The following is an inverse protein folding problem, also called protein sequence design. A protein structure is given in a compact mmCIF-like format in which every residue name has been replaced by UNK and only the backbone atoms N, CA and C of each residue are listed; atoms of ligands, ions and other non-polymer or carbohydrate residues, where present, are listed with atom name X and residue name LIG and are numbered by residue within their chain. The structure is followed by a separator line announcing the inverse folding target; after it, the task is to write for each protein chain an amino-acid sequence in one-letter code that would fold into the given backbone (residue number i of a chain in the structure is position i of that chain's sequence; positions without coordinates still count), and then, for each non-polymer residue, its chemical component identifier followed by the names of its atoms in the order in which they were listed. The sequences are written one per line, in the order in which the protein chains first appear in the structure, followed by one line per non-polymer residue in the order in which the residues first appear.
data_IF_545397246501
#
_entry.id   IF_545397246501
#
_cell.length_a   1.000
_cell.length_b   1.000
_cell.length_c   1.000
_cell.angle_alpha   90.00
_cell.angle_beta   90.00
_cell.angle_gamma   90.00
#
_symmetry.space_group_name_H-M   'P 1'
#
loop_
_entity.id
_entity.type
_entity.pdbx_description
1 polymer ?
#
# COMPACT_ATOMS: atom_id res chain seq x y z
N UNK A 1 20.86 15.01 -41.36
CA UNK A 1 20.42 13.33 -40.04
C UNK A 1 21.09 13.49 -39.41
N UNK A 2 20.75 13.23 -37.42
CA UNK A 2 22.08 12.87 -36.81
C UNK A 2 22.17 11.41 -37.08
N UNK A 3 23.41 10.77 -37.02
CA UNK A 3 24.08 9.28 -36.52
C UNK A 3 23.15 9.12 -35.50
N UNK A 4 22.30 8.07 -35.35
CA UNK A 4 21.79 7.25 -33.79
C UNK A 4 22.56 6.61 -33.73
N UNK A 5 23.31 7.19 -32.26
CA UNK A 5 24.55 5.88 -31.25
C UNK A 5 23.49 4.76 -31.49
N UNK A 6 23.87 3.69 -31.99
CA UNK A 6 23.61 2.45 -31.69
C UNK A 6 23.46 1.85 -29.64
N UNK A 7 22.43 2.21 -29.35
CA UNK A 7 22.50 1.90 -27.87
C UNK A 7 23.44 0.64 -27.66
N UNK A 8 23.88 -0.04 -26.75
CA UNK A 8 23.72 -1.27 -26.42
C UNK A 8 23.23 -2.02 -26.00
N UNK A 9 23.37 -3.24 -26.43
CA UNK A 9 22.08 -4.47 -26.05
C UNK A 9 21.90 -4.64 -24.78
N UNK A 10 20.71 -4.62 -24.44
CA UNK A 10 20.18 -4.53 -22.60
C UNK A 10 20.62 -5.87 -22.72
N UNK A 11 21.31 -6.18 -21.51
CA UNK A 11 21.29 -7.14 -20.82
C UNK A 11 20.44 -8.17 -20.51
N UNK A 12 20.69 -9.15 -20.55
CA UNK A 12 19.17 -10.56 -20.59
C UNK A 12 18.00 -10.55 -19.65
N UNK A 13 17.19 -9.80 -20.69
CA UNK A 13 15.87 -9.03 -19.69
C UNK A 13 15.24 -10.60 -19.40
N UNK A 14 14.99 -10.69 -17.87
CA UNK A 14 13.80 -11.72 -17.40
C UNK A 14 12.59 -12.12 -18.27
N UNK A 15 12.47 -13.13 -18.31
CA UNK A 15 11.36 -13.55 -19.27
C UNK A 15 10.15 -12.97 -19.32
N UNK A 16 10.00 -12.50 -17.55
CA UNK A 16 8.64 -12.13 -16.87
C UNK A 16 8.71 -10.43 -17.34
N UNK A 17 10.00 -9.80 -18.00
CA UNK A 17 10.10 -8.28 -18.63
C UNK A 17 9.31 -8.39 -20.20
N UNK A 18 9.20 -9.41 -21.19
CA UNK A 18 9.49 -9.47 -21.97
C UNK A 18 8.06 -10.60 -22.24
N UNK A 19 7.17 -10.68 -20.92
CA UNK A 19 6.03 -10.95 -21.17
C UNK A 19 5.14 -10.73 -19.57
N UNK A 20 4.56 -9.77 -18.90
CA UNK A 20 4.35 -9.67 -18.08
C UNK A 20 2.73 -9.95 -17.53
N UNK A 21 3.47 -10.81 -17.13
CA UNK A 21 2.01 -11.73 -16.33
C UNK A 21 2.32 -11.98 -15.41
N UNK A 22 1.69 -11.42 -14.45
CA UNK A 22 1.43 -11.46 -12.92
C UNK A 22 2.23 -10.53 -12.17
N UNK A 23 2.00 -10.17 -11.00
CA UNK A 23 3.32 -9.49 -10.41
C UNK A 23 4.52 -10.22 -10.35
N UNK A 24 5.20 -9.69 -10.72
CA UNK A 24 6.80 -10.01 -10.02
C UNK A 24 6.86 -10.00 -8.32
N UNK A 25 7.66 -11.54 -8.43
CA UNK A 25 7.65 -11.45 -6.46
C UNK A 25 8.84 -10.75 -5.90
N UNK A 26 8.67 -10.43 -4.57
CA UNK A 26 9.54 -9.45 -4.37
C UNK A 26 11.27 -9.76 -4.49
N UNK A 27 11.75 -10.78 -4.79
CA UNK A 27 12.98 -11.52 -4.92
C UNK A 27 13.07 -11.15 -6.37
N UNK A 28 12.46 -11.14 -7.19
CA UNK A 28 12.58 -11.07 -8.78
C UNK A 28 12.50 -9.62 -8.66
N UNK A 29 11.93 -8.42 -7.90
CA UNK A 29 12.00 -7.10 -8.08
C UNK A 29 13.19 -6.49 -7.65
N UNK A 30 13.98 -7.06 -6.34
CA UNK A 30 15.12 -6.77 -5.53
C UNK A 30 16.38 -7.77 -6.73
N UNK A 31 16.30 -8.34 -7.51
CA UNK A 31 16.94 -8.54 -8.29
C UNK A 31 17.25 -7.43 -9.51
N UNK A 32 16.02 -7.15 -10.25
CA UNK A 32 16.07 -6.45 -11.18
C UNK A 32 16.48 -5.04 -10.76
N UNK A 33 16.38 -4.69 -9.60
CA UNK A 33 16.55 -2.96 -9.12
C UNK A 33 18.06 -2.82 -8.22
N UNK A 34 18.56 -4.03 -7.69
CA UNK A 34 20.04 -4.15 -7.12
C UNK A 34 19.36 -3.69 -5.69
N UNK A 35 18.13 -3.02 -5.46
CA UNK A 35 17.64 -2.60 -4.22
C UNK A 35 17.43 -3.87 -3.57
N UNK A 36 17.58 -4.21 -2.17
CA UNK A 36 17.44 -4.92 -0.67
C UNK A 36 15.85 -4.04 -0.74
N UNK A 37 14.45 -4.70 -0.49
CA UNK A 37 13.26 -4.15 -0.02
C UNK A 37 13.43 -4.15 1.79
N UNK A 38 13.99 -2.54 2.39
CA UNK A 38 13.65 -2.69 3.83
C UNK A 38 12.51 -3.24 4.19
N UNK A 39 13.38 -4.45 5.20
CA UNK A 39 11.84 -5.21 6.34
C UNK A 39 11.24 -4.59 6.98
N UNK A 40 10.67 -3.00 6.51
CA UNK A 40 9.80 -2.26 7.43
C UNK A 40 8.48 -2.80 7.24
N UNK A 41 8.13 -3.65 8.39
CA UNK A 41 7.05 -3.88 8.99
C UNK A 41 7.29 -2.38 10.27
N UNK A 42 6.39 -1.37 10.42
CA UNK A 42 6.57 -0.56 11.46
C UNK A 42 6.16 -1.16 12.56
N UNK A 43 7.37 -1.30 13.46
CA UNK A 43 6.96 -1.93 14.66
C UNK A 43 5.92 -0.92 15.89
N UNK A 44 5.51 -0.84 16.83
CA UNK A 44 3.86 -0.40 17.16
C UNK A 44 4.57 0.77 17.85
N UNK A 45 5.84 0.76 18.09
CA UNK A 45 6.52 2.25 19.11
C UNK A 45 6.77 2.89 17.71
N UNK A 46 7.43 2.30 16.82
CA UNK A 46 8.19 3.57 15.44
C UNK A 46 6.88 3.77 14.52
N UNK A 47 5.63 3.77 14.68
CA UNK A 47 4.82 4.32 14.03
C UNK A 47 5.02 5.53 13.95
N UNK A 48 4.42 5.61 12.47
CA UNK A 48 4.20 7.07 12.12
C UNK A 48 2.93 7.32 11.14
N UNK A 49 3.10 9.40 10.64
CA UNK A 49 1.20 9.42 10.31
C UNK A 49 2.56 8.43 8.52
N UNK A 50 3.32 7.93 8.31
CA UNK A 50 4.00 7.79 7.02
C UNK A 50 3.68 6.27 6.68
N UNK A 51 3.04 5.49 8.31
CA UNK A 51 2.40 4.23 8.31
C UNK A 51 1.37 3.90 7.67
N UNK A 52 1.13 2.74 6.72
CA UNK A 52 -0.54 2.21 5.91
C UNK A 52 -1.36 1.91 7.22
N UNK A 53 -3.14 1.77 7.36
CA UNK A 53 -3.78 1.31 7.95
C UNK A 53 -3.23 0.02 8.59
N UNK A 54 -2.59 -0.69 7.44
CA UNK A 54 -2.57 -2.20 6.90
C UNK A 54 -1.18 -2.70 7.91
N UNK A 55 -0.49 -2.07 8.37
CA UNK A 55 0.68 -1.63 9.11
C UNK A 55 0.28 -2.13 10.47
N UNK A 56 -0.64 -0.79 10.85
CA UNK A 56 -1.09 -0.73 12.11
C UNK A 56 -1.95 -1.83 12.61
N UNK A 57 -3.00 -2.39 11.27
CA UNK A 57 -3.82 -3.50 11.82
C UNK A 57 -3.34 -5.34 12.55
N UNK A 58 -1.79 -5.21 12.31
CA UNK A 58 -0.87 -5.97 12.96
C UNK A 58 -0.81 -5.70 14.54
N UNK A 59 -1.06 -5.25 15.31
CA UNK A 59 -1.34 -4.85 16.52
C UNK A 59 -2.13 -3.77 17.11
N UNK A 60 -3.27 -3.22 16.86
CA UNK A 60 -3.77 -2.58 17.14
C UNK A 60 -4.91 -2.49 16.71
N UNK A 61 -5.99 -3.36 18.06
CA UNK A 61 -7.59 -3.35 17.71
C UNK A 61 -8.54 -1.73 16.94
N UNK A 62 -7.92 -0.61 17.57
CA UNK A 62 -8.68 0.68 17.07
C UNK A 62 -8.31 0.34 15.59
N UNK A 63 -6.99 0.38 14.75
CA UNK A 63 -6.79 0.56 13.54
C UNK A 63 -7.76 -0.76 12.50
N UNK A 64 -7.65 -2.04 12.89
CA UNK A 64 -8.72 -3.36 12.62
C UNK A 64 -10.47 -2.39 12.56
N UNK A 65 -10.49 -2.17 13.22
CA UNK A 65 -11.87 -1.53 13.75
C UNK A 65 -12.05 -0.58 12.90
N UNK A 66 -11.37 0.45 12.71
CA UNK A 66 -11.55 1.31 11.62
C UNK A 66 -11.69 0.73 10.05
N UNK A 67 -10.31 -0.18 9.99
CA UNK A 67 -10.26 -1.10 8.46
C UNK A 67 -12.01 -1.82 8.59
N UNK A 68 -12.43 -2.61 9.24
CA UNK A 68 -13.77 -2.36 9.21
C UNK A 68 -14.73 -1.75 8.85
N UNK A 69 -14.59 -0.59 9.30
CA UNK A 69 -15.55 0.28 9.19
C UNK A 69 -15.58 0.91 7.52
N UNK A 70 -14.47 1.07 7.53
CA UNK A 70 -13.90 1.64 5.69
C UNK A 70 -14.75 0.04 4.65
N UNK A 71 -14.44 -0.94 5.15
CA UNK A 71 -14.97 -1.84 4.22
C UNK A 71 -16.54 -1.95 3.82
N UNK A 72 -17.10 -1.67 5.21
CA UNK A 72 -18.44 -1.47 5.20
C UNK A 72 -18.72 -0.04 4.32
N UNK A 73 -18.39 0.96 4.55
CA UNK A 73 -18.31 1.84 3.57
C UNK A 73 -18.69 1.57 2.01
N UNK A 74 -17.33 1.24 2.01
CA UNK A 74 -16.69 0.77 0.16
C UNK A 74 -17.52 -0.41 -0.31
N UNK A 75 -17.88 -1.31 0.51
CA UNK A 75 -19.33 -2.26 0.13
C UNK A 75 -20.23 -1.61 -0.15
N UNK A 76 -20.32 -1.03 0.80
CA UNK A 76 -21.93 -0.01 0.73
C UNK A 76 -22.09 0.82 -0.22
N UNK A 77 -20.94 1.60 -0.87
CA UNK A 77 -20.68 2.61 -1.87
C UNK A 77 -20.84 1.96 -3.28
N UNK A 78 -20.72 0.27 -3.26
CA UNK A 78 -20.71 -0.68 -4.79
C UNK A 78 -21.49 -1.33 -4.62
N UNK A 79 -22.63 -0.99 -4.01
CA UNK A 79 -24.02 -2.03 -4.15
C UNK A 79 -23.87 -3.04 -3.10
N UNK A 80 -23.27 -3.28 -2.36
CA UNK A 80 -22.50 -4.75 -1.33
C UNK A 80 -21.63 -5.75 -1.72
N UNK A 81 -21.50 -5.48 -3.20
CA UNK A 81 -21.09 -6.51 -4.31
C UNK A 81 -19.13 -6.39 -3.82
N UNK A 82 -18.75 -7.20 -2.60
CA UNK A 82 -17.32 -7.10 -2.53
C UNK A 82 -16.58 -7.99 -3.41
N UNK A 83 -17.02 -8.68 -4.43
CA UNK A 83 -16.32 -9.10 -5.76
C UNK A 83 -16.52 -8.20 -6.95
N UNK A 84 -16.46 -7.37 -6.95
CA UNK A 84 -16.64 -6.03 -8.34
C UNK A 84 -15.57 -5.64 -8.38
N UNK A 85 -14.72 -5.45 -9.31
CA UNK A 85 -13.58 -4.95 -9.49
C UNK A 85 -13.53 -3.56 -9.12
N UNK A 86 -14.70 -2.34 -9.21
CA UNK A 86 -14.80 -1.40 -8.40
C UNK A 86 -14.44 -1.20 -6.67
N UNK A 87 -14.88 -2.18 -6.28
CA UNK A 87 -14.96 -2.49 -4.87
C UNK A 87 -13.31 -2.98 -4.16
N UNK A 88 -12.77 -4.07 -5.01
CA UNK A 88 -11.21 -4.70 -4.83
C UNK A 88 -10.37 -3.30 -4.84
N UNK A 89 -10.54 -2.16 -5.91
CA UNK A 89 -9.96 -1.27 -6.30
C UNK A 89 -9.88 0.19 -5.01
N UNK A 90 -10.96 0.23 -4.59
CA UNK A 90 -10.98 1.02 -4.27
C UNK A 90 -10.76 0.89 -2.68
N UNK A 91 -11.02 -0.48 -1.91
CA UNK A 91 -10.22 -1.11 -0.88
C UNK A 91 -8.91 -1.49 -1.24
N UNK A 92 -8.30 -1.79 -2.59
CA UNK A 92 -6.62 -1.92 -1.68
C UNK A 92 -6.26 -0.62 -1.77
N UNK A 93 -6.81 0.70 -2.80
CA UNK A 93 -6.31 1.90 -3.06
C UNK A 93 -6.54 2.40 -1.31
N UNK A 94 -7.61 2.42 -0.88
CA UNK A 94 -7.96 3.28 0.59
C UNK A 94 -6.49 1.84 1.79
N UNK A 95 -6.68 0.92 1.89
CA UNK A 95 -6.20 0.33 2.88
C UNK A 95 -4.28 0.43 2.77
N UNK A 96 -4.31 0.47 1.71
CA UNK A 96 -2.65 0.83 1.46
C UNK A 96 -2.01 2.02 1.36
N UNK A 97 -3.28 2.88 1.81
CA UNK A 97 -2.90 4.16 1.74
C UNK A 97 -2.23 4.78 3.13
N UNK A 98 -1.25 5.60 3.42
CA UNK A 98 -0.31 6.28 4.32
C UNK A 98 -1.35 7.00 5.46
N UNK A 99 -1.27 7.12 6.79
CA UNK A 99 -2.21 8.41 7.56
C UNK A 99 -2.13 9.48 6.57
N UNK A 100 -1.18 9.73 6.61
CA UNK A 100 -0.75 11.11 5.86
C UNK A 100 -1.79 11.37 4.72
N UNK A 101 -1.61 10.25 3.45
CA UNK A 101 -2.45 10.24 2.09
C UNK A 101 -3.82 10.03 2.88
N UNK A 102 -4.31 9.40 3.95
CA UNK A 102 -5.92 9.62 3.94
C UNK A 102 -6.08 10.68 4.63
N UNK A 103 -5.22 11.45 5.43
CA UNK A 103 -5.55 12.76 5.50
C UNK A 103 -5.93 13.86 4.62
N UNK A 104 -4.69 13.89 3.55
CA UNK A 104 -4.73 14.42 2.07
C UNK A 104 -5.75 14.08 1.44
N UNK A 105 -5.94 13.10 0.74
CA UNK A 105 -6.78 12.61 0.23
C UNK A 105 -8.49 12.16 0.21
N UNK A 106 -8.25 11.65 1.68
CA UNK A 106 -9.16 10.58 1.99
C UNK A 106 -10.04 11.84 3.08
N UNK A 107 -9.88 12.85 2.78
CA UNK A 107 -10.50 13.87 3.60
C UNK A 107 -10.92 13.78 5.22
N UNK A 108 -9.83 12.87 5.70
CA UNK A 108 -10.00 12.68 7.18
C UNK A 108 -9.54 13.52 7.95
N UNK A 109 -10.06 14.35 9.17
CA UNK A 109 -9.26 15.09 9.57
C UNK A 109 -7.89 14.84 10.66
N UNK A 110 -6.91 15.42 10.38
CA UNK A 110 -5.55 15.04 11.03
C UNK A 110 -5.32 14.77 12.72
N UNK A 111 -6.62 15.38 13.77
CA UNK A 111 -6.76 15.08 14.69
C UNK A 111 -6.70 13.23 15.29
N UNK A 112 -7.84 13.29 14.27
CA UNK A 112 -8.49 11.79 14.47
C UNK A 112 -7.42 10.80 14.13
N UNK A 113 -6.87 10.81 13.28
CA UNK A 113 -5.70 10.00 12.59
C UNK A 113 -4.36 10.13 13.61
N UNK A 114 -4.10 11.49 14.14
CA UNK A 114 -3.05 11.24 14.94
C UNK A 114 -3.71 10.41 16.58
N UNK A 115 -5.09 10.62 16.94
CA UNK A 115 -5.14 9.99 17.90
C UNK A 115 -5.10 8.66 18.08
N UNK A 116 -5.84 7.85 16.24
CA UNK A 116 -5.60 6.72 15.93
C UNK A 116 -4.05 5.82 15.99
N UNK A 117 -2.66 6.87 15.77
CA UNK A 117 -1.64 6.66 15.59
C UNK A 117 -1.33 6.58 17.25
N UNK A 118 -1.90 6.92 18.12
CA UNK A 118 -1.48 7.07 19.26
C UNK A 118 -2.08 6.19 20.24
N UNK A 119 -4.03 5.23 19.77
CA UNK A 119 -3.64 4.38 20.21
C UNK A 119 -3.65 3.25 20.20
N UNK A 120 -2.90 2.75 18.34
CA UNK A 120 -2.21 2.13 17.86
C UNK A 120 -0.62 1.98 18.50
N UNK A 121 0.13 3.02 18.90
CA UNK A 121 1.09 2.76 19.82
C UNK A 121 1.00 2.18 21.28
N UNK A 122 0.09 2.56 22.22
CA UNK A 122 -0.60 1.92 23.14
C UNK A 122 -1.59 0.81 23.07
N UNK A 123 -1.22 -0.19 21.82
CA UNK A 123 -1.85 -1.46 21.63
C UNK A 123 -3.38 -1.21 21.52
N UNK A 124 -4.31 -0.72 21.59
CA UNK A 124 -5.33 -0.27 21.64
C UNK A 124 -6.00 -0.26 19.97
#
# INVERSE_FOLDING_TARGET
ELPGEALPEPPEAPDWYLSPQGAPDTGAYERLTGMLRPSRAPGRKSSTMESTLLDLCAFSPAARALRAAMDLVIARANGGNRRSAAYRMMYSSAADASLSGMQINGGIRGPWLRLLLRLAKLGL
#
